data_IF_854226926721
#
_entry.id   IF_854226926721
#
_cell.length_a   1.000
_cell.length_b   1.000
_cell.length_c   1.000
_cell.angle_alpha   90.00
_cell.angle_beta   90.00
_cell.angle_gamma   90.00
#
_symmetry.space_group_name_H-M   'P 1'
#
loop_
_entity.id
_entity.type
_entity.pdbx_description
1 polymer ?
#
# COMPACT_ATOMS: atom_id res chain seq x y z
N UNK A 1 -27.44 3.89 -1.31
CA UNK A 1 -27.21 3.70 0.66
C UNK A 1 -27.86 4.44 0.95
N UNK A 2 -28.92 3.94 2.16
CA UNK A 2 -29.83 5.16 2.54
C UNK A 2 -29.24 5.74 4.08
N UNK A 3 -28.10 6.11 4.12
CA UNK A 3 -27.34 7.48 4.61
C UNK A 3 -26.41 7.57 3.52
N UNK A 4 -26.41 9.06 2.82
CA UNK A 4 -25.96 9.77 2.13
C UNK A 4 -23.96 9.43 2.36
N UNK A 5 -23.75 8.58 1.72
CA UNK A 5 -21.79 8.41 1.43
C UNK A 5 -21.35 8.46 2.79
N UNK A 6 -21.95 7.66 4.37
CA UNK A 6 -21.46 7.65 5.33
C UNK A 6 -20.53 7.29 5.76
N UNK A 7 -19.39 7.79 5.11
CA UNK A 7 -17.94 6.51 5.84
C UNK A 7 -17.60 7.23 6.88
N UNK A 8 -17.28 6.34 8.28
CA UNK A 8 -16.33 5.94 8.78
C UNK A 8 -15.20 5.83 8.03
N UNK A 9 -14.59 7.09 8.67
CA UNK A 9 -13.11 7.08 8.01
C UNK A 9 -12.20 6.15 8.54
N UNK A 10 -11.63 5.51 7.37
CA UNK A 10 -10.80 4.28 7.01
C UNK A 10 -10.08 4.38 8.07
N UNK A 11 -9.91 3.29 8.66
CA UNK A 11 -8.85 3.06 9.99
C UNK A 11 -7.45 2.10 9.48
N UNK A 12 -6.63 1.98 10.51
CA UNK A 12 -5.73 0.72 9.72
C UNK A 12 -5.99 -0.32 9.39
N UNK A 13 -7.57 -0.87 10.44
CA UNK A 13 -7.64 -2.14 10.82
C UNK A 13 -8.58 -2.59 9.19
N UNK A 14 -9.37 -1.50 8.47
CA UNK A 14 -9.79 -1.68 7.21
C UNK A 14 -8.59 -1.91 6.21
N UNK A 15 -7.36 -1.36 6.29
CA UNK A 15 -6.40 -1.60 5.68
C UNK A 15 -5.99 -3.48 5.54
N UNK A 16 -5.51 -3.95 6.96
CA UNK A 16 -5.88 -5.59 6.68
C UNK A 16 -6.67 -5.96 6.78
N UNK A 17 -8.19 -5.86 6.38
CA UNK A 17 -9.39 -6.60 5.97
C UNK A 17 -9.08 -6.49 4.63
N UNK A 18 -8.83 -5.00 3.88
CA UNK A 18 -8.65 -5.24 2.53
C UNK A 18 -7.34 -5.54 2.21
N UNK A 19 -6.34 -6.26 2.80
CA UNK A 19 -5.01 -7.42 2.37
C UNK A 19 -5.57 -8.75 2.26
N UNK A 20 -6.55 -8.84 3.37
CA UNK A 20 -6.96 -10.37 3.24
C UNK A 20 -7.53 -10.73 2.21
N UNK A 21 -8.48 -9.87 1.49
CA UNK A 21 -9.41 -9.91 0.70
C UNK A 21 -9.34 -9.93 -0.57
N UNK A 22 -8.10 -8.45 -1.18
CA UNK A 22 -8.03 -7.91 -2.52
C UNK A 22 -6.25 -8.94 -2.91
N UNK A 23 -5.68 -9.00 -1.87
CA UNK A 23 -4.50 -9.75 -1.97
C UNK A 23 -4.73 -11.17 -2.81
N UNK A 24 -5.91 -11.79 -1.55
CA UNK A 24 -6.24 -13.05 -2.71
C UNK A 24 -7.07 -13.03 -4.05
N UNK A 25 -7.94 -12.10 -4.15
CA UNK A 25 -8.15 -12.09 -5.76
C UNK A 25 -7.23 -12.22 -6.34
N UNK A 26 -6.02 -10.99 -6.58
CA UNK A 26 -5.27 -10.87 -7.34
C UNK A 26 -4.13 -11.71 -7.32
N UNK A 27 -3.84 -12.26 -7.11
CA UNK A 27 -3.08 -13.47 -6.37
C UNK A 27 -3.64 -14.55 -7.90
N UNK A 28 -2.33 -15.09 -8.78
CA UNK A 28 -2.27 -15.54 -9.84
C UNK A 28 -3.15 -15.34 -10.85
N UNK A 29 -3.30 -13.88 -10.74
CA UNK A 29 -4.29 -12.73 -11.82
C UNK A 29 -3.09 -11.78 -12.57
N UNK A 30 -1.89 -11.24 -11.69
CA UNK A 30 -1.21 -10.16 -12.03
C UNK A 30 0.47 -11.35 -11.58
N UNK A 31 1.69 -10.32 -11.99
CA UNK A 31 3.10 -10.75 -11.42
C UNK A 31 3.16 -10.98 -9.77
N UNK A 32 3.52 -11.64 -9.30
CA UNK A 32 3.49 -12.31 -7.73
C UNK A 32 4.46 -10.87 -7.02
N UNK A 33 5.37 -9.82 -7.87
CA UNK A 33 5.72 -8.52 -7.41
C UNK A 33 4.67 -7.68 -7.42
N UNK A 34 4.16 -7.49 -8.01
CA UNK A 34 2.74 -6.48 -8.12
C UNK A 34 1.38 -6.56 -6.85
N UNK A 35 1.97 -8.00 -6.57
CA UNK A 35 0.85 -8.00 -5.20
C UNK A 35 1.60 -7.99 -4.12
N UNK A 36 2.96 -8.13 -4.56
CA UNK A 36 4.08 -7.56 -3.38
C UNK A 36 3.61 -5.85 -3.48
N UNK A 37 3.70 -5.43 -4.16
CA UNK A 37 4.07 -3.88 -4.28
C UNK A 37 2.45 -3.03 -3.38
N UNK A 38 1.16 -4.14 -3.70
CA UNK A 38 0.03 -3.91 -3.51
C UNK A 38 0.25 -4.10 -1.42
N UNK A 39 0.74 -5.06 -1.02
CA UNK A 39 0.78 -5.52 -0.02
C UNK A 39 2.08 -4.86 0.90
N UNK A 40 2.98 -3.75 0.33
CA UNK A 40 3.66 -3.00 0.82
C UNK A 40 3.06 -1.92 0.88
N UNK A 41 2.58 -1.37 -0.02
CA UNK A 41 1.34 0.05 0.24
C UNK A 41 0.31 -0.24 1.22
N UNK A 42 -0.47 -1.11 1.64
CA UNK A 42 -1.72 -1.58 2.40
C UNK A 42 -0.86 -1.50 3.76
N UNK A 43 0.44 -2.17 3.96
CA UNK A 43 1.29 -2.14 4.99
C UNK A 43 1.36 -0.84 5.22
N UNK A 44 1.90 0.03 4.89
CA UNK A 44 2.32 1.57 5.36
C UNK A 44 1.17 2.03 5.63
N UNK A 45 -0.21 2.55 4.79
CA UNK A 45 -1.49 2.30 5.09
C UNK A 45 -1.66 1.84 6.55
N UNK A 46 -1.26 0.98 7.09
CA UNK A 46 -1.67 0.53 8.46
C UNK A 46 -1.03 0.96 9.24
N UNK A 47 0.30 0.82 9.39
CA UNK A 47 1.53 1.70 10.33
C UNK A 47 1.24 2.89 10.25
N UNK A 48 1.17 4.28 9.49
CA UNK A 48 0.63 5.30 9.28
C UNK A 48 -0.35 5.82 10.09
N UNK A 49 -1.43 4.67 10.16
CA UNK A 49 -2.58 5.00 10.91
C UNK A 49 -2.57 4.76 12.46
N UNK A 50 -1.71 4.05 13.15
CA UNK A 50 -1.38 3.78 14.27
C UNK A 50 -1.79 4.75 15.06
N UNK A 51 -2.72 4.59 16.21
CA UNK A 51 -3.01 6.14 17.48
C UNK A 51 -1.87 6.34 17.99
N UNK A 52 -0.69 5.41 18.25
CA UNK A 52 0.53 5.88 18.94
C UNK A 52 1.83 5.56 17.42
N UNK A 53 2.63 6.38 17.42
CA UNK A 53 3.88 5.83 16.31
C UNK A 53 5.03 5.67 17.84
N UNK A 54 5.42 4.78 17.66
CA UNK A 54 7.08 4.78 18.66
C UNK A 54 8.23 4.32 17.85
N UNK A 55 9.72 4.15 18.17
CA UNK A 55 10.76 4.24 17.29
C UNK A 55 10.50 3.09 16.19
N UNK A 56 9.78 1.50 16.85
CA UNK A 56 9.38 0.50 15.96
C UNK A 56 8.52 0.95 14.92
N UNK A 57 7.71 1.67 15.06
CA UNK A 57 6.47 1.61 14.41
C UNK A 57 7.59 3.12 13.19
N UNK A 58 8.40 3.60 13.08
CA UNK A 58 9.06 4.56 12.53
C UNK A 58 9.67 3.28 11.56
N UNK A 59 10.57 2.48 12.48
CA UNK A 59 11.63 1.94 11.74
C UNK A 59 10.77 0.50 10.32
N UNK A 60 9.63 0.20 10.67
CA UNK A 60 8.73 -0.53 10.05
C UNK A 60 8.00 0.36 8.78
N UNK A 61 7.64 1.53 9.71
CA UNK A 61 7.15 2.57 8.12
C UNK A 61 8.57 2.78 7.04
N UNK A 62 9.61 2.95 7.26
CA UNK A 62 10.74 3.08 6.72
C UNK A 62 11.19 2.13 6.01
N UNK A 63 11.27 0.96 6.29
CA UNK A 63 11.73 -0.73 5.39
C UNK A 63 10.18 -0.37 4.77
N UNK A 64 9.12 -0.75 5.10
CA UNK A 64 7.97 -0.96 4.24
C UNK A 64 7.94 0.19 2.78
N UNK A 65 8.51 1.73 3.00
CA UNK A 65 8.58 2.20 2.08
C UNK A 65 9.48 1.99 1.28
N UNK A 66 11.00 1.28 1.98
CA UNK A 66 11.68 0.88 1.14
C UNK A 66 11.29 -0.46 0.11
N UNK A 67 10.51 -1.01 0.65
CA UNK A 67 9.97 -2.07 -0.52
C UNK A 67 9.39 -2.30 -1.15
N UNK A 68 8.25 -1.08 -1.17
CA UNK A 68 7.04 -0.93 -1.76
C UNK A 68 7.94 -0.23 -3.54
N UNK A 69 9.05 0.66 -2.75
CA UNK A 69 9.90 1.41 -4.04
C UNK A 69 10.82 -0.04 -4.91
N UNK A 70 11.44 -0.93 -3.96
CA UNK A 70 11.87 -1.83 -4.69
C UNK A 70 10.83 -3.14 -5.89
N UNK A 71 9.62 -3.02 -5.43
CA UNK A 71 8.76 -3.88 -5.70
C UNK A 71 8.01 -3.31 -6.61
N UNK A 72 8.22 -1.72 -6.80
CA UNK A 72 7.50 -0.69 -7.76
C UNK A 72 8.29 -1.25 -9.38
N UNK A 73 9.52 -1.80 -9.29
CA UNK A 73 10.40 -2.32 -10.48
C UNK A 73 9.67 -2.96 -11.57
N UNK A 74 8.75 -3.90 -11.05
CA UNK A 74 7.88 -4.34 -12.03
C UNK A 74 7.01 -3.92 -12.96
N UNK A 75 6.45 -2.62 -12.37
CA UNK A 75 5.62 -1.68 -13.60
C UNK A 75 6.64 -1.37 -14.64
N UNK A 76 7.62 -1.14 -14.34
CA UNK A 76 8.59 -0.80 -15.62
C UNK A 76 8.86 -2.02 -16.78
N UNK A 77 9.16 -2.96 -16.32
CA UNK A 77 9.48 -4.41 -16.70
C UNK A 77 8.31 -5.21 -17.28
N UNK A 78 6.76 -4.51 -17.00
CA UNK A 78 6.09 -5.29 -17.42
C UNK A 78 5.21 -4.15 -18.73
N UNK A 79 6.33 -3.28 -19.15
CA UNK A 79 5.90 -1.85 -20.04
C UNK A 79 4.52 -0.93 -19.68
N UNK A 80 4.17 -1.23 -17.89
CA UNK A 80 3.29 -0.85 -18.18
C UNK A 80 3.47 0.92 -17.73
N UNK A 81 4.22 1.09 -17.06
CA UNK A 81 5.01 2.98 -16.73
C UNK A 81 6.28 3.12 -16.99
N UNK A 82 6.48 3.02 -18.93
CA UNK A 82 8.19 3.11 -19.37
C UNK A 82 8.75 4.51 -18.83
N UNK A 83 7.88 5.58 -18.17
CA UNK A 83 8.28 6.27 -17.70
C UNK A 83 8.93 6.54 -16.12
N UNK A 84 8.13 5.54 -15.74
CA UNK A 84 8.35 5.75 -13.93
C UNK A 84 7.01 5.67 -13.58
N UNK A 85 7.09 4.92 -11.94
CA UNK A 85 5.46 4.78 -11.44
C UNK A 85 5.52 6.16 -10.42
N UNK A 86 4.46 6.70 -10.88
CA UNK A 86 4.31 8.11 -10.10
C UNK A 86 2.52 8.56 -10.22
N UNK A 87 2.31 7.57 -9.70
CA UNK A 87 1.15 7.53 -9.13
C UNK A 87 0.06 8.59 -8.20
N UNK A 88 -0.15 9.51 -8.28
CA UNK A 88 -0.89 10.57 -7.34
C UNK A 88 -0.96 9.93 -5.84
N UNK A 89 -0.84 11.01 -4.81
CA UNK A 89 -0.85 10.54 -3.60
C UNK A 89 -0.26 9.04 -2.69
N UNK A 90 0.75 8.63 -3.72
CA UNK A 90 1.50 8.18 -3.65
C UNK A 90 3.37 7.90 -3.44
N UNK A 91 3.46 9.08 -4.16
CA UNK A 91 4.65 9.97 -4.06
C UNK A 91 5.04 10.50 -2.39
N UNK A 92 3.95 10.81 -1.41
CA UNK A 92 3.73 11.44 0.12
C UNK A 92 4.40 10.17 0.85
N UNK A 93 4.56 8.73 0.17
CA UNK A 93 5.45 7.96 1.03
C UNK A 93 6.57 8.24 1.42
N UNK A 94 7.06 9.04 0.50
CA UNK A 94 8.97 9.65 1.04
C UNK A 94 8.80 10.88 1.81
N UNK A 95 7.65 11.55 2.45
CA UNK A 95 7.72 12.42 2.79
C UNK A 95 6.99 12.35 4.52
N UNK A 96 6.64 10.56 4.65
CA UNK A 96 6.29 10.49 6.15
C UNK A 96 7.12 10.50 7.05
#
# INVERSE_FOLDING_TARGET
>A
FPEGQGFKQWTGNDSKDLMKVYLQAIEGHVPLQMVHVIAAFLEFCYLVRHSVLDEDSLLMIDKTVAQYHYECEIFRDVDMYPDGFFLPCQHSMVHY
#
